data_IF_366341818827
#
_entry.id   IF_366341818827
#
_cell.length_a   1.000
_cell.length_b   1.000
_cell.length_c   1.000
_cell.angle_alpha   90.00
_cell.angle_beta   90.00
_cell.angle_gamma   90.00
#
_symmetry.space_group_name_H-M   'P 1'
#
loop_
_entity.id
_entity.type
_entity.pdbx_description
1 polymer ?
#
# COMPACT_ATOMS: atom_id res chain seq x y z
N UNK A 1 17.15 -26.63 10.83
CA UNK A 1 16.92 -25.32 10.70
C UNK A 1 15.23 -25.17 10.24
N UNK A 2 14.66 -25.38 11.44
CA UNK A 2 13.14 -26.02 11.00
C UNK A 2 12.08 -25.53 12.31
N UNK A 3 12.50 -25.19 12.83
CA UNK A 3 11.86 -25.17 14.50
C UNK A 3 11.40 -23.76 14.73
N UNK A 4 11.82 -22.63 14.14
CA UNK A 4 11.04 -21.36 14.37
C UNK A 4 10.01 -20.36 13.49
N UNK A 5 8.64 -21.50 12.83
CA UNK A 5 8.15 -20.72 12.21
C UNK A 5 6.72 -21.46 12.57
N UNK A 6 6.48 -21.97 13.58
CA UNK A 6 5.30 -22.16 14.76
C UNK A 6 4.71 -21.47 15.36
N UNK A 7 5.34 -20.50 16.15
CA UNK A 7 5.17 -19.36 17.45
C UNK A 7 4.17 -17.64 16.87
N UNK A 8 4.40 -17.42 15.94
CA UNK A 8 3.72 -16.43 15.12
C UNK A 8 2.20 -16.43 14.88
N UNK A 9 1.84 -17.84 14.54
CA UNK A 9 0.55 -17.94 14.25
C UNK A 9 -0.61 -18.36 15.52
N UNK A 10 0.01 -18.37 16.85
CA UNK A 10 -1.10 -18.17 18.05
C UNK A 10 -1.04 -17.44 18.74
N UNK A 11 -0.71 -15.88 18.31
CA UNK A 11 -0.72 -14.52 18.79
C UNK A 11 -2.32 -13.63 18.15
N UNK A 12 -2.90 -14.31 17.21
CA UNK A 12 -3.76 -12.92 16.69
C UNK A 12 -5.22 -14.21 16.56
N UNK A 13 -5.37 -14.65 17.63
CA UNK A 13 -6.66 -15.66 18.08
C UNK A 13 -7.23 -14.81 19.56
N UNK A 14 -6.73 -14.43 20.30
CA UNK A 14 -6.75 -13.67 21.40
C UNK A 14 -7.18 -12.29 21.47
N UNK A 15 -7.43 -11.77 20.76
CA UNK A 15 -8.20 -10.11 20.56
C UNK A 15 -9.51 -9.83 19.92
N UNK A 16 -9.97 -11.33 19.73
CA UNK A 16 -11.64 -10.97 19.69
C UNK A 16 -12.34 -11.52 20.25
N UNK A 17 -12.23 -11.89 21.64
CA UNK A 17 -12.76 -12.24 22.72
C UNK A 17 -13.44 -11.39 23.73
N UNK A 18 -13.21 -10.16 23.48
CA UNK A 18 -12.78 -9.09 24.76
C UNK A 18 -14.10 -8.07 24.54
N UNK A 19 -14.96 -8.37 23.25
CA UNK A 19 -15.98 -7.35 23.40
C UNK A 19 -17.60 -7.72 22.54
N UNK A 20 -17.84 -9.14 23.37
CA UNK A 20 -19.30 -9.40 23.59
C UNK A 20 -19.42 -10.05 24.60
N UNK A 21 -19.50 -8.91 25.78
CA UNK A 21 -20.40 -9.12 26.97
C UNK A 21 -20.29 -8.30 28.38
N UNK A 22 -21.24 -7.44 27.57
CA UNK A 22 -22.07 -6.26 28.01
C UNK A 22 -22.77 -5.29 27.49
N UNK A 23 -24.18 -6.38 27.47
CA UNK A 23 -25.60 -6.20 27.10
C UNK A 23 -26.45 -6.91 27.66
N UNK A 24 -26.63 -7.14 29.30
CA UNK A 24 -27.90 -7.55 29.68
C UNK A 24 -27.84 -6.59 31.16
N UNK A 25 -29.04 -6.31 31.41
CA UNK A 25 -29.75 -5.68 32.53
C UNK A 25 -30.10 -4.60 32.82
N UNK A 26 -31.07 -4.22 32.88
CA UNK A 26 -31.95 -3.11 33.45
C UNK A 26 -33.07 -3.01 33.09
N UNK A 27 -33.64 -4.15 32.90
CA UNK A 27 -35.37 -3.85 32.81
C UNK A 27 -35.53 -4.18 33.88
N UNK A 28 -36.02 -3.26 35.01
CA UNK A 28 -36.84 -2.76 36.49
C UNK A 28 -37.44 -1.79 36.58
N UNK A 29 -38.59 -1.39 36.25
CA UNK A 29 -39.74 -0.78 37.30
C UNK A 29 -39.82 0.47 38.00
N UNK A 30 -40.86 1.61 37.54
CA UNK A 30 -40.94 2.83 37.88
C UNK A 30 -42.11 3.14 37.38
N UNK A 31 -43.07 2.45 38.07
CA UNK A 31 -44.54 2.87 38.01
C UNK A 31 -44.38 4.17 38.92
N UNK A 32 -44.84 5.48 38.89
CA UNK A 32 -44.63 6.16 39.07
C UNK A 32 -45.25 7.63 38.74
N UNK A 33 -46.76 8.21 39.30
CA UNK A 33 -47.46 9.47 39.03
C UNK A 33 -47.34 9.87 37.66
N UNK A 34 -48.66 9.77 37.14
CA UNK A 34 -48.95 10.92 36.12
C UNK A 34 -49.40 12.28 36.86
N UNK A 35 -48.08 13.24 36.67
CA UNK A 35 -48.40 14.63 37.22
C UNK A 35 -48.29 15.30 35.53
N UNK A 36 -49.54 15.87 35.14
CA UNK A 36 -49.68 16.63 33.73
C UNK A 36 -47.88 17.32 33.66
N UNK A 37 -47.67 17.27 32.57
CA UNK A 37 -46.68 18.43 32.18
C UNK A 37 -47.31 19.74 31.76
N UNK A 38 -47.00 20.93 33.09
CA UNK A 38 -47.16 22.04 32.31
C UNK A 38 -47.08 22.47 30.56
N UNK A 39 -48.20 22.81 30.03
CA UNK A 39 -48.05 23.14 28.80
C UNK A 39 -46.45 23.32 28.33
N UNK A 40 -45.92 22.80 27.06
CA UNK A 40 -44.82 23.46 26.65
C UNK A 40 -45.46 24.55 26.07
N UNK A 41 -45.23 25.57 26.31
CA UNK A 41 -45.29 26.75 25.47
C UNK A 41 -44.31 26.43 24.56
N UNK A 42 -44.66 26.72 23.31
CA UNK A 42 -44.36 26.83 21.98
C UNK A 42 -42.52 26.78 22.09
N UNK A 43 -41.64 25.67 22.84
CA UNK A 43 -40.18 26.23 21.93
C UNK A 43 -40.21 26.70 20.47
N UNK A 44 -40.27 27.97 20.63
CA UNK A 44 -39.49 28.45 18.99
C UNK A 44 -38.75 27.59 18.48
N UNK A 45 -39.22 26.99 17.06
CA UNK A 45 -38.75 26.37 16.07
C UNK A 45 -37.28 26.80 16.29
N UNK A 46 -36.40 26.01 16.59
CA UNK A 46 -34.78 27.02 16.27
C UNK A 46 -34.75 27.47 15.10
N UNK A 47 -34.39 29.26 14.59
CA UNK A 47 -33.87 29.33 13.62
C UNK A 47 -33.13 28.77 12.95
N UNK A 48 -33.88 28.29 11.53
CA UNK A 48 -33.38 27.20 10.38
C UNK A 48 -32.08 28.07 10.62
N UNK A 49 -31.10 27.05 10.82
CA UNK A 49 -29.48 27.27 10.67
C UNK A 49 -28.91 27.60 9.35
N UNK A 50 -28.36 28.28 8.97
CA UNK A 50 -28.38 28.53 7.02
C UNK A 50 -27.02 27.16 7.03
N UNK A 51 -27.82 26.92 5.81
CA UNK A 51 -27.22 25.51 5.15
C UNK A 51 -25.80 26.15 4.81
N UNK A 52 -24.51 25.42 5.64
CA UNK A 52 -23.24 25.64 4.92
C UNK A 52 -23.31 25.51 3.90
N UNK A 53 -22.25 26.25 3.10
CA UNK A 53 -22.04 26.00 1.91
C UNK A 53 -21.39 24.34 1.63
N UNK A 54 -21.83 23.85 0.99
CA UNK A 54 -21.65 22.31 0.73
C UNK A 54 -19.98 22.58 0.14
N UNK A 55 -19.79 22.48 1.01
CA UNK A 55 -17.85 22.74 0.33
C UNK A 55 -17.57 20.81 -0.60
N UNK A 56 -17.05 20.79 -1.79
CA UNK A 56 -16.97 19.78 -2.26
C UNK A 56 -15.48 19.51 -2.51
N UNK A 57 -15.09 18.46 -2.23
CA UNK A 57 -13.53 18.10 -2.33
C UNK A 57 -13.29 18.04 -3.68
N UNK A 58 -12.56 18.85 -4.86
CA UNK A 58 -12.89 18.82 -6.33
C UNK A 58 -11.17 18.20 -6.37
N UNK A 59 -9.96 17.67 -5.41
CA UNK A 59 -9.00 16.65 -5.40
C UNK A 59 -8.99 16.24 -4.80
N UNK A 60 -8.61 14.85 -4.54
CA UNK A 60 -7.63 13.71 -3.54
C UNK A 60 -6.74 13.20 -3.86
N UNK A 61 -6.06 12.63 -3.22
CA UNK A 61 -4.78 11.23 -3.53
C UNK A 61 -5.58 10.58 -1.89
N UNK A 62 -4.77 9.60 -2.24
CA UNK A 62 -4.62 8.46 -0.81
C UNK A 62 -3.30 7.87 -1.66
N UNK A 63 -2.23 7.44 -0.62
CA UNK A 63 -1.30 6.49 -0.92
C UNK A 63 -1.35 5.49 0.32
N UNK A 64 -0.83 4.33 0.33
CA UNK A 64 -0.93 2.93 1.08
C UNK A 64 1.10 2.53 0.64
N UNK A 65 1.97 3.26 1.46
CA UNK A 65 2.81 2.76 1.37
C UNK A 65 3.29 1.31 2.09
N UNK A 66 3.79 0.04 0.77
CA UNK A 66 3.54 -1.21 1.35
C UNK A 66 5.05 -1.93 1.82
N UNK A 67 6.16 -1.33 1.11
CA UNK A 67 7.01 -1.15 1.95
C UNK A 67 7.96 0.00 2.04
N UNK A 68 9.19 -0.02 2.67
CA UNK A 68 9.95 1.05 2.93
C UNK A 68 11.20 0.85 3.12
N UNK A 69 12.04 0.79 2.82
CA UNK A 69 13.52 0.15 2.46
C UNK A 69 15.09 0.49 2.81
N UNK A 70 15.49 1.62 3.26
CA UNK A 70 16.52 2.54 2.77
C UNK A 70 16.13 4.08 2.06
N UNK A 71 16.36 4.51 1.35
CA UNK A 71 15.72 5.34 0.34
C UNK A 71 14.29 5.01 -0.51
N UNK A 72 14.31 3.37 -0.90
CA UNK A 72 13.21 2.71 -1.40
C UNK A 72 12.23 2.55 -0.63
N UNK A 73 11.00 3.29 -2.20
CA UNK A 73 9.99 2.94 -1.10
C UNK A 73 8.67 2.43 -1.89
N UNK A 74 7.91 1.51 -1.82
CA UNK A 74 6.80 0.81 -2.92
C UNK A 74 5.34 1.61 -2.45
N UNK A 75 4.18 2.24 -2.88
CA UNK A 75 3.13 2.00 -2.50
C UNK A 75 1.84 1.97 -4.08
N UNK A 76 1.09 1.82 -2.99
CA UNK A 76 -0.20 2.02 -3.70
C UNK A 76 -0.71 3.11 -4.00
N UNK A 77 -0.88 4.39 -4.89
CA UNK A 77 -1.60 5.28 -4.81
C UNK A 77 -2.83 5.08 -5.40
N UNK A 78 -4.02 5.99 -5.09
CA UNK A 78 -5.51 6.03 -5.67
C UNK A 78 -5.37 8.12 -5.95
N UNK A 79 -5.90 8.14 -6.64
CA UNK A 79 -6.76 9.55 -7.14
C UNK A 79 -7.74 9.30 -7.34
N UNK A 80 -8.11 10.95 -8.18
CA UNK A 80 -9.83 10.96 -8.32
C UNK A 80 -10.09 10.02 -9.83
N UNK A 81 -8.64 9.91 -10.84
CA UNK A 81 -8.61 9.59 -11.97
C UNK A 81 -7.87 8.15 -12.34
N UNK A 82 -6.84 7.43 -11.43
CA UNK A 82 -6.33 6.48 -11.48
C UNK A 82 -6.16 5.93 -10.45
N UNK A 83 -5.30 4.82 -10.66
CA UNK A 83 -5.02 3.73 -9.67
C UNK A 83 -3.81 3.36 -10.09
N UNK A 84 -2.74 3.40 -9.46
CA UNK A 84 -1.19 3.16 -9.78
C UNK A 84 -0.15 2.58 -8.58
N UNK A 85 0.96 1.70 -8.90
CA UNK A 85 1.95 1.53 -8.36
C UNK A 85 3.26 2.36 -8.66
N UNK A 86 3.45 2.90 -7.48
CA UNK A 86 4.71 4.21 -7.26
C UNK A 86 6.01 3.40 -6.69
N UNK A 87 6.76 3.35 -7.48
CA UNK A 87 7.99 2.93 -6.65
C UNK A 87 9.00 3.93 -6.57
N UNK A 88 9.75 4.29 -5.80
CA UNK A 88 10.65 5.33 -5.51
C UNK A 88 12.16 5.03 -4.92
N UNK A 89 12.89 5.45 -5.67
CA UNK A 89 14.66 4.99 -4.73
C UNK A 89 15.53 6.61 -5.06
N UNK A 90 15.84 7.11 -4.35
CA UNK A 90 16.17 8.32 -3.97
C UNK A 90 15.60 9.46 -4.31
N UNK A 91 16.36 9.88 -5.68
CA UNK A 91 15.58 10.74 -6.48
C UNK A 91 14.30 10.37 -7.67
N UNK A 92 14.87 8.74 -8.02
CA UNK A 92 14.45 8.29 -8.88
C UNK A 92 13.01 7.64 -8.28
N UNK A 93 11.71 7.98 -9.33
CA UNK A 93 10.11 7.45 -9.36
C UNK A 93 10.19 6.37 -10.94
N UNK A 94 9.21 5.92 -10.12
CA UNK A 94 8.49 5.22 -11.43
C UNK A 94 7.23 4.43 -11.39
N UNK A 95 5.91 5.29 -11.84
CA UNK A 95 4.83 4.58 -11.90
C UNK A 95 4.28 4.14 -12.62
N UNK A 96 3.63 2.78 -12.43
CA UNK A 96 3.33 1.19 -13.04
C UNK A 96 1.88 1.21 -12.76
N UNK A 97 1.56 0.60 -13.85
CA UNK A 97 0.15 -0.08 -13.68
C UNK A 97 0.17 -1.28 -12.42
N UNK A 98 -0.62 -1.68 -12.27
CA UNK A 98 -0.84 -2.94 -11.81
C UNK A 98 -0.24 -4.11 -12.53
N UNK A 99 -0.37 -4.43 -13.23
CA UNK A 99 -0.09 -5.51 -14.72
C UNK A 99 1.62 -5.15 -14.94
N UNK A 100 1.90 -4.03 -15.14
CA UNK A 100 3.39 -3.91 -15.03
C UNK A 100 4.14 -4.04 -14.12
N UNK A 101 4.04 -3.38 -13.07
CA UNK A 101 4.42 -3.77 -11.85
C UNK A 101 4.50 -5.70 -11.42
N UNK A 102 3.23 -6.19 -11.62
CA UNK A 102 3.48 -7.87 -11.45
C UNK A 102 4.55 -8.44 -12.36
N UNK A 103 4.43 -7.63 -13.49
CA UNK A 103 5.72 -8.40 -14.57
C UNK A 103 7.28 -7.79 -14.14
N UNK A 104 7.58 -6.75 -13.43
CA UNK A 104 8.64 -6.47 -13.53
C UNK A 104 9.14 -7.15 -11.93
N UNK A 105 7.81 -7.27 -10.87
CA UNK A 105 8.14 -8.05 -9.95
C UNK A 105 8.33 -9.70 -10.25
N UNK A 106 7.98 -10.20 -10.86
CA UNK A 106 8.76 -11.71 -11.09
C UNK A 106 9.94 -11.48 -11.73
N UNK A 107 10.62 -10.48 -12.60
CA UNK A 107 12.11 -10.11 -13.06
C UNK A 107 12.50 -9.81 -11.98
N UNK A 108 12.09 -9.14 -11.05
CA UNK A 108 13.01 -9.05 -9.66
C UNK A 108 13.03 -10.03 -8.77
N UNK A 109 12.41 -10.86 -8.51
CA UNK A 109 12.10 -11.96 -7.94
C UNK A 109 13.66 -13.08 -7.94
N UNK A 110 14.39 -13.06 -9.51
CA UNK A 110 15.69 -13.76 -9.77
C UNK A 110 16.66 -12.89 -9.63
N UNK A 111 16.83 -11.98 -8.69
CA UNK A 111 17.70 -11.28 -8.33
C UNK A 111 19.02 -11.80 -7.88
N UNK A 112 18.65 -12.58 -6.82
CA UNK A 112 19.56 -13.27 -5.96
C UNK A 112 20.05 -14.90 -7.42
N UNK A 113 19.51 -15.15 -8.49
CA UNK A 113 19.53 -15.87 -8.92
C UNK A 113 20.47 -15.61 -10.22
N UNK A 114 20.22 -14.28 -10.65
CA UNK A 114 20.68 -13.55 -10.97
C UNK A 114 22.31 -12.89 -11.06
N UNK A 115 22.43 -12.31 -9.55
CA UNK A 115 23.34 -12.14 -8.46
C UNK A 115 24.47 -13.11 -8.99
N UNK A 116 23.91 -14.64 -8.57
CA UNK A 116 24.77 -15.89 -8.26
C UNK A 116 25.81 -16.48 -10.07
N UNK A 117 25.08 -15.28 -10.75
CA UNK A 117 25.74 -15.52 -12.33
C UNK A 117 26.47 -14.54 -12.65
N UNK A 118 26.34 -13.24 -12.33
CA UNK A 118 26.84 -12.15 -12.84
C UNK A 118 28.07 -11.93 -11.52
N UNK A 119 28.50 -13.03 -10.28
CA UNK A 119 29.10 -12.90 -9.57
C UNK A 119 30.63 -13.21 -10.13
N UNK A 120 31.93 -12.64 -10.31
CA UNK A 120 32.72 -12.59 -10.97
C UNK A 120 33.73 -11.45 -11.29
N UNK A 121 35.30 -11.41 -11.18
CA UNK A 121 36.15 -10.83 -11.18
C UNK A 121 35.44 -9.57 -12.63
N UNK A 122 35.61 -7.98 -12.38
CA UNK A 122 35.36 -7.41 -13.17
C UNK A 122 33.58 -6.75 -13.47
N UNK A 123 33.05 -6.52 -14.20
CA UNK A 123 32.09 -5.85 -14.75
C UNK A 123 31.10 -6.22 -15.27
N UNK A 124 29.88 -7.25 -15.50
CA UNK A 124 28.96 -7.97 -16.09
C UNK A 124 27.00 -7.15 -16.13
N UNK A 125 26.69 -7.44 -17.02
CA UNK A 125 25.19 -6.93 -16.91
C UNK A 125 24.33 -8.09 -17.35
N UNK A 126 23.03 -8.29 -16.85
CA UNK A 126 22.06 -8.82 -17.50
C UNK A 126 20.82 -8.10 -18.13
N UNK A 127 20.18 -7.92 -19.09
CA UNK A 127 19.40 -7.50 -19.56
C UNK A 127 17.98 -8.23 -19.97
N UNK A 128 16.86 -8.23 -19.02
CA UNK A 128 15.56 -8.40 -19.68
C UNK A 128 14.41 -7.37 -19.74
N UNK A 129 13.97 -7.54 -21.35
CA UNK A 129 12.80 -6.91 -21.41
C UNK A 129 11.66 -7.40 -20.94
N UNK A 130 10.76 -6.43 -20.39
CA UNK A 130 9.62 -6.56 -19.54
C UNK A 130 8.48 -5.62 -20.21
N UNK A 131 7.68 -5.80 -20.77
CA UNK A 131 7.17 -5.44 -21.57
C UNK A 131 7.50 -4.11 -22.18
N UNK A 132 7.02 -2.98 -22.06
CA UNK A 132 7.62 -1.72 -22.45
C UNK A 132 8.66 -1.53 -21.47
N UNK A 133 9.68 -2.32 -20.60
CA UNK A 133 10.50 -1.53 -19.43
C UNK A 133 11.48 -2.83 -19.67
N UNK A 134 12.34 -2.23 -19.17
CA UNK A 134 13.87 -2.89 -19.28
C UNK A 134 14.21 -3.43 -18.08
N UNK A 135 14.46 -4.71 -17.20
CA UNK A 135 14.95 -4.65 -15.88
C UNK A 135 16.48 -5.04 -16.52
N UNK A 136 17.31 -3.81 -15.97
CA UNK A 136 18.81 -4.45 -15.69
C UNK A 136 19.84 -4.30 -14.64
N UNK A 137 19.95 -6.11 -14.79
CA UNK A 137 20.94 -6.58 -13.35
C UNK A 137 22.10 -5.80 -13.66
N UNK A 138 23.13 -5.34 -12.98
CA UNK A 138 24.61 -5.21 -13.42
C UNK A 138 25.37 -5.07 -12.33
N UNK A 139 27.00 -5.79 -12.03
CA UNK A 139 27.90 -5.94 -11.10
C UNK A 139 29.07 -5.03 -11.53
N UNK A 140 29.38 -4.24 -10.75
CA UNK A 140 30.55 -3.48 -10.99
C UNK A 140 31.23 -3.61 -9.59
N UNK A 141 32.42 -4.16 -10.12
CA UNK A 141 33.79 -3.44 -8.23
C UNK A 141 33.35 -2.20 -7.84
N UNK A 142 33.57 -0.95 -8.39
CA UNK A 142 33.06 -0.08 -7.37
C UNK A 142 31.95 0.30 -6.82
N UNK A 143 30.58 0.18 -7.82
CA UNK A 143 29.32 0.34 -7.11
C UNK A 143 28.58 -1.06 -6.46
N UNK A 144 29.26 -1.80 -7.25
CA UNK A 144 28.66 -3.73 -6.49
C UNK A 144 27.50 -4.03 -6.92
N UNK A 145 26.51 -4.69 -6.91
CA UNK A 145 25.20 -5.05 -7.57
C UNK A 145 24.11 -4.07 -7.43
N UNK A 146 23.45 -3.77 -8.90
CA UNK A 146 21.88 -2.56 -9.17
C UNK A 146 21.33 -3.61 -9.65
N UNK A 147 19.81 -3.02 -9.65
CA UNK A 147 19.09 -3.69 -10.63
C UNK A 147 18.70 -1.96 -11.23
N UNK A 148 18.91 -1.71 -12.25
CA UNK A 148 17.98 -0.73 -12.82
C UNK A 148 16.18 -1.36 -13.79
N UNK A 149 14.82 -0.61 -13.50
CA UNK A 149 14.22 -0.71 -14.01
C UNK A 149 14.34 0.88 -14.50
N UNK A 150 13.59 0.63 -16.09
CA UNK A 150 13.70 1.63 -17.17
C UNK A 150 12.39 1.67 -17.81
N UNK A 151 11.61 2.35 -18.34
CA UNK A 151 10.51 2.46 -19.22
C UNK A 151 11.37 2.30 -20.73
N UNK A 152 11.13 2.05 -21.67
CA UNK A 152 11.72 1.78 -23.24
C UNK A 152 11.75 3.23 -23.44
N UNK A 153 12.93 3.84 -24.02
CA UNK A 153 13.22 5.04 -24.83
C UNK A 153 14.49 5.90 -24.28
N UNK A 154 14.92 7.11 -25.11
CA UNK A 154 16.07 7.56 -24.50
C UNK A 154 15.49 8.56 -23.64
N UNK A 155 14.76 8.47 -22.93
CA UNK A 155 14.15 9.47 -21.72
C UNK A 155 12.92 8.92 -20.99
N UNK A 156 13.22 8.05 -20.78
CA UNK A 156 12.28 7.03 -19.93
C UNK A 156 12.08 7.45 -18.35
N UNK A 157 11.38 7.33 -17.90
CA UNK A 157 11.69 7.36 -16.10
C UNK A 157 12.32 5.74 -15.44
N UNK A 158 12.99 5.93 -14.70
CA UNK A 158 13.93 4.59 -14.58
C UNK A 158 14.39 4.81 -12.67
N UNK A 159 14.45 3.39 -12.14
CA UNK A 159 14.61 3.74 -10.43
C UNK A 159 15.97 2.51 -10.66
N UNK A 160 16.78 3.31 -9.64
CA UNK A 160 18.04 1.79 -9.53
C UNK A 160 17.93 1.56 -7.77
N UNK A 161 17.71 -0.05 -8.22
CA UNK A 161 17.84 -0.45 -6.51
C UNK A 161 18.83 -1.17 -6.22
N UNK A 162 19.01 -1.29 -5.28
CA UNK A 162 20.18 -2.49 -4.55
C UNK A 162 19.52 -3.74 -4.08
N UNK A 163 20.61 -4.80 -4.23
CA UNK A 163 19.90 -6.31 -4.56
C UNK A 163 19.46 -6.52 -3.51
N UNK A 164 19.53 -6.06 -2.04
CA UNK A 164 18.26 -5.85 -1.04
C UNK A 164 16.80 -5.44 -1.31
N UNK A 165 17.03 -3.63 -1.83
CA UNK A 165 16.13 -3.16 -2.25
C UNK A 165 15.08 -4.08 -3.09
N UNK A 166 15.68 -4.40 -4.55
CA UNK A 166 14.92 -4.93 -5.19
C UNK A 166 14.38 -6.58 -4.72
N UNK A 167 15.34 -7.11 -3.89
CA UNK A 167 14.53 -8.36 -3.18
C UNK A 167 13.14 -8.06 -2.37
N UNK A 168 13.47 -7.08 -1.50
CA UNK A 168 12.10 -6.67 -0.78
C UNK A 168 11.19 -6.09 -1.48
N UNK A 169 11.43 -5.58 -2.57
CA UNK A 169 10.05 -4.77 -2.78
C UNK A 169 9.34 -5.99 -3.97
N UNK A 170 10.12 -7.12 -4.33
CA UNK A 170 9.97 -8.11 -5.78
C UNK A 170 8.37 -8.95 -5.54
N UNK A 171 8.14 -9.39 -3.79
CA UNK A 171 6.75 -10.14 -3.85
C UNK A 171 5.87 -9.54 -3.67
N UNK A 172 5.57 -7.96 -3.17
CA UNK A 172 4.72 -6.78 -3.33
C UNK A 172 4.35 -6.23 -4.90
N UNK A 173 5.57 -6.31 -5.73
CA UNK A 173 5.01 -5.92 -6.95
C UNK A 173 4.45 -7.37 -7.33
N UNK A 174 4.67 -8.36 -7.38
CA UNK A 174 3.75 -9.61 -7.51
C UNK A 174 2.49 -9.56 -7.46
N UNK A 175 2.40 -9.24 -6.53
CA UNK A 175 0.57 -9.00 -5.59
C UNK A 175 0.67 -7.82 -6.04
N UNK A 176 0.62 -6.57 -6.76
CA UNK A 176 0.37 -5.28 -7.24
C UNK A 176 -0.75 -5.19 -7.35
N UNK A 177 -1.13 -6.06 -9.13
CA UNK A 177 -3.02 -5.83 -8.82
C UNK A 177 -3.87 -6.26 -7.90
N UNK A 178 -3.75 -7.41 -7.46
CA UNK A 178 -4.62 -7.50 -6.13
C UNK A 178 -4.40 -6.51 -4.34
N UNK A 179 -3.41 -5.91 -4.48
CA UNK A 179 -3.25 -4.25 -3.76
C UNK A 179 -4.02 -3.49 -4.25
N UNK A 180 -3.81 -3.10 -5.40
CA UNK A 180 -4.17 -1.95 -6.10
C UNK A 180 -5.80 -2.22 -6.02
N UNK A 181 -6.57 -3.36 -6.62
CA UNK A 181 -8.00 -3.64 -5.90
C UNK A 181 -8.48 -3.75 -4.94
N UNK A 182 -7.86 -3.40 -3.48
CA UNK A 182 -8.37 -3.42 -2.26
C UNK A 182 -8.15 -1.58 -2.65
N UNK A 183 -7.21 -1.22 -2.59
CA UNK A 183 -7.15 0.14 -2.43
C UNK A 183 -8.45 0.80 -3.12
N UNK A 184 -8.62 0.60 -4.11
CA UNK A 184 -9.58 1.04 -5.59
C UNK A 184 -11.41 0.83 -4.76
N UNK A 185 -11.36 -0.33 -4.01
CA UNK A 185 -12.37 -0.97 -2.95
C UNK A 185 -12.96 0.31 -2.38
N UNK A 186 -11.79 0.17 -0.89
CA UNK A 186 -12.32 0.24 -0.22
C UNK A 186 -12.04 2.14 0.21
N UNK A 187 -11.38 2.93 -1.07
CA UNK A 187 -10.97 4.09 -0.73
C UNK A 187 -12.04 4.75 -1.53
N UNK A 188 -12.84 5.61 -1.29
CA UNK A 188 -14.34 6.31 -1.89
C UNK A 188 -14.42 7.63 -1.34
N UNK A 189 -14.13 8.67 -2.25
CA UNK A 189 -14.42 9.79 -1.68
C UNK A 189 -15.53 10.66 -1.01
#
# INVERSE_FOLDING_TARGET
>A
MVQAIRAVAAMLAATAAMYMSMTDASAQQRRGEATRPPAQDQLAKPPAQPALPQMKIEKWWFQWTVVEMGDTTLAMIKTNDSDFVLIKSGFDSLRLTGAEAELIGAALGETDAVYARLRGPGSSEETRAVGEYTVRFSKDEKSGFMVSIAEGGLFGESVLLWREQALAVAPHMQKARVMLAVVSQRVRP
#
